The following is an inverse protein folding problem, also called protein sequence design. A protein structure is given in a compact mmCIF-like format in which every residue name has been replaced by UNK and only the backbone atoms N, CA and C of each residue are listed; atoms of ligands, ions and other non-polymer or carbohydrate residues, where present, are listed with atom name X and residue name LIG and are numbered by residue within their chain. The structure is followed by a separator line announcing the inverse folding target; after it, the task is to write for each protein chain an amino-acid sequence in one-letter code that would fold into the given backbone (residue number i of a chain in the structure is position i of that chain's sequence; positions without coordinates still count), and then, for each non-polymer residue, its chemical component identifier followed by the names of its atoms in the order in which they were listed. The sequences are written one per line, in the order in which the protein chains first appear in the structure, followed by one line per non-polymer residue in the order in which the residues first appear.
data_IF_843987525232
#
_entry.id   IF_843987525232
#
_cell.length_a   1.000
_cell.length_b   1.000
_cell.length_c   1.000
_cell.angle_alpha   90.00
_cell.angle_beta   90.00
_cell.angle_gamma   90.00
#
_symmetry.space_group_name_H-M   'P 1'
#
loop_
_entity.id
_entity.type
_entity.pdbx_description
1 polymer ?
#
# COMPACT_ATOMS: atom_id res chain seq x y z
N UNK A 1 23.47 -53.27 -51.67
CA UNK A 1 22.38 -52.48 -50.76
C UNK A 1 23.16 -51.18 -50.50
N UNK A 2 22.41 -49.98 -50.98
CA UNK A 2 23.44 -48.80 -50.62
C UNK A 2 21.60 -48.01 -49.63
N UNK A 3 22.48 -47.93 -48.64
CA UNK A 3 21.81 -47.18 -47.91
C UNK A 3 21.49 -45.56 -47.67
N UNK A 4 20.11 -45.18 -47.90
CA UNK A 4 19.88 -43.93 -47.78
C UNK A 4 20.03 -42.73 -46.13
N UNK A 5 20.73 -42.42 -46.01
CA UNK A 5 20.80 -41.28 -44.50
C UNK A 5 19.79 -40.24 -45.05
N UNK A 6 18.91 -40.27 -44.17
CA UNK A 6 17.89 -39.08 -43.90
C UNK A 6 19.17 -38.44 -43.18
N UNK A 7 18.59 -36.82 -44.19
CA UNK A 7 18.95 -35.67 -43.21
C UNK A 7 17.64 -35.15 -42.29
N UNK A 8 17.81 -35.16 -41.45
CA UNK A 8 17.01 -34.58 -39.96
C UNK A 8 17.38 -33.61 -39.56
N UNK A 9 16.99 -32.30 -40.03
CA UNK A 9 17.50 -30.68 -40.02
C UNK A 9 16.22 -30.88 -38.35
N UNK A 10 17.24 -31.05 -37.15
CA UNK A 10 16.69 -30.44 -35.99
C UNK A 10 17.20 -29.09 -35.59
N UNK A 11 16.14 -28.05 -36.01
CA UNK A 11 16.50 -26.82 -35.05
C UNK A 11 16.01 -26.56 -34.11
N UNK A 12 16.71 -26.76 -33.02
CA UNK A 12 16.56 -26.39 -31.93
C UNK A 12 16.61 -24.70 -31.53
N UNK A 13 15.44 -24.77 -31.17
CA UNK A 13 15.07 -22.51 -30.94
C UNK A 13 15.34 -23.11 -29.06
N UNK A 14 16.24 -22.26 -28.41
CA UNK A 14 16.77 -21.54 -27.28
C UNK A 14 15.36 -20.30 -27.31
N UNK A 15 14.74 -21.09 -26.71
CA UNK A 15 13.98 -19.73 -26.08
C UNK A 15 14.03 -19.62 -25.05
N UNK A 16 15.40 -18.25 -24.76
CA UNK A 16 15.75 -17.68 -23.13
C UNK A 16 14.44 -17.01 -23.11
N UNK A 17 13.59 -17.53 -21.56
CA UNK A 17 12.82 -16.92 -20.85
C UNK A 17 13.17 -15.64 -20.50
N UNK A 18 12.95 -14.67 -20.68
CA UNK A 18 13.36 -13.23 -20.30
C UNK A 18 12.66 -12.90 -18.91
N UNK A 19 13.71 -13.51 -17.85
CA UNK A 19 12.91 -13.40 -16.28
C UNK A 19 12.76 -11.88 -16.30
N UNK A 20 11.07 -10.86 -16.42
CA UNK A 20 10.94 -10.15 -15.70
C UNK A 20 11.32 -10.32 -14.12
N UNK A 21 12.20 -9.62 -13.84
CA UNK A 21 13.08 -9.23 -12.67
C UNK A 21 11.29 -8.22 -12.23
N UNK A 22 10.28 -8.67 -11.92
CA UNK A 22 9.54 -8.07 -10.77
C UNK A 22 10.33 -7.87 -9.55
N UNK A 23 9.56 -6.64 -8.85
CA UNK A 23 10.45 -6.39 -7.77
C UNK A 23 8.83 -6.81 -6.89
N UNK A 24 9.31 -7.41 -6.30
CA UNK A 24 8.72 -8.74 -5.20
C UNK A 24 7.86 -7.77 -4.37
N UNK A 25 6.52 -7.46 -4.72
CA UNK A 25 5.89 -6.99 -4.14
C UNK A 25 5.93 -7.48 -2.24
N UNK A 26 5.41 -6.36 -1.66
CA UNK A 26 4.92 -6.60 -0.11
C UNK A 26 3.63 -7.69 0.00
N UNK A 27 3.73 -8.57 0.85
CA UNK A 27 2.76 -9.37 0.98
C UNK A 27 2.48 -9.06 2.52
N UNK A 28 0.84 -8.93 2.67
CA UNK A 28 -0.42 -9.19 3.73
C UNK A 28 -1.19 -9.55 3.78
N UNK A 29 -1.17 -10.13 5.50
CA UNK A 29 -2.35 -11.15 5.54
C UNK A 29 -3.93 -10.13 6.04
N UNK A 30 -4.39 -9.77 4.94
CA UNK A 30 -5.71 -9.24 5.68
C UNK A 30 -6.25 -9.64 6.38
N UNK A 31 -7.34 -8.93 7.21
CA UNK A 31 -7.54 -9.61 8.44
C UNK A 31 -9.07 -10.05 7.56
N UNK A 32 -9.70 -11.46 8.36
CA UNK A 32 -10.89 -11.76 8.25
C UNK A 32 -11.75 -10.43 8.18
N UNK A 33 -13.14 -10.75 7.11
CA UNK A 33 -13.82 -10.00 7.01
C UNK A 33 -13.54 -9.01 6.08
N UNK A 34 -12.65 -8.50 5.72
CA UNK A 34 -12.10 -7.25 4.52
C UNK A 34 -11.77 -7.98 3.40
N UNK A 35 -12.62 -7.40 2.13
CA UNK A 35 -12.70 -7.61 1.18
C UNK A 35 -11.06 -7.24 0.24
N UNK A 36 -10.27 -7.93 -0.63
CA UNK A 36 -9.18 -7.32 -1.27
C UNK A 36 -9.67 -6.82 -2.39
N UNK A 37 -9.25 -5.88 -2.89
CA UNK A 37 -10.15 -5.13 -4.30
C UNK A 37 -8.28 -4.97 -5.19
N UNK A 38 -8.55 -5.75 -6.20
CA UNK A 38 -7.49 -5.40 -7.60
C UNK A 38 -7.34 -4.35 -7.69
N UNK A 39 -6.20 -3.90 -7.66
CA UNK A 39 -5.37 -2.34 -8.32
C UNK A 39 -4.88 -2.95 -9.44
N UNK A 40 -4.92 -2.64 -10.17
CA UNK A 40 -4.48 -2.76 -11.58
C UNK A 40 -2.71 -1.90 -11.62
N UNK A 41 -1.95 -2.79 -11.88
CA UNK A 41 -0.70 -2.24 -11.83
C UNK A 41 -0.42 -1.33 -12.92
N UNK A 42 -0.03 -0.38 -12.70
CA UNK A 42 0.14 0.86 -13.54
C UNK A 42 1.56 0.65 -14.43
N UNK A 43 1.45 0.09 -15.79
CA UNK A 43 2.54 -0.59 -16.61
C UNK A 43 3.27 0.70 -17.12
N UNK A 44 3.11 1.95 -16.94
CA UNK A 44 3.91 3.28 -16.62
C UNK A 44 4.55 3.43 -15.60
N UNK A 45 4.41 3.13 -14.72
CA UNK A 45 4.90 3.16 -13.04
C UNK A 45 5.57 1.70 -12.43
N UNK A 46 6.26 1.20 -13.23
CA UNK A 46 6.51 -0.63 -12.30
C UNK A 46 7.29 -0.43 -11.57
N UNK A 47 7.51 0.15 -10.98
CA UNK A 47 8.39 0.94 -9.29
C UNK A 47 7.31 0.96 -8.38
N UNK A 48 5.98 1.32 -8.82
CA UNK A 48 4.97 1.43 -7.55
C UNK A 48 4.54 0.29 -7.71
N UNK A 49 4.16 -0.62 -6.56
CA UNK A 49 3.20 -1.54 -6.40
C UNK A 49 1.92 -1.27 -5.59
N UNK A 50 0.55 -1.32 -5.46
CA UNK A 50 -0.51 -0.86 -4.66
C UNK A 50 -0.97 -2.05 -3.66
N UNK A 51 -1.56 -2.67 -2.86
CA UNK A 51 -2.46 -3.53 -1.97
C UNK A 51 -3.44 -2.91 -1.47
N UNK A 52 -4.63 -3.19 -1.74
CA UNK A 52 -5.97 -2.52 -1.07
C UNK A 52 -6.79 -3.66 -0.65
N UNK A 53 -7.41 -3.66 1.05
CA UNK A 53 -8.38 -3.97 1.47
C UNK A 53 -9.48 -3.16 2.07
N UNK A 54 -10.72 -3.33 1.86
CA UNK A 54 -11.88 -2.63 2.22
C UNK A 54 -12.87 -3.66 3.63
N UNK A 55 -13.47 -2.75 4.21
CA UNK A 55 -14.31 -3.52 5.51
C UNK A 55 -15.58 -2.94 5.00
N UNK A 56 -16.65 -4.24 4.56
CA UNK A 56 -18.19 -3.16 3.96
C UNK A 56 -19.20 -3.67 5.62
N UNK A 57 -20.10 -2.73 5.98
CA UNK A 57 -20.53 -3.04 6.96
C UNK A 57 -22.31 -4.19 5.73
N UNK A 58 -23.29 -4.39 6.98
CA UNK A 58 -23.92 -5.39 6.57
C UNK A 58 -24.80 -4.85 5.04
N UNK A 59 -24.20 -3.85 4.56
CA UNK A 59 -26.04 -3.12 3.39
C UNK A 59 -24.17 -2.76 2.41
N UNK A 60 -23.03 -3.68 2.56
CA UNK A 60 -21.50 -3.23 1.37
C UNK A 60 -21.45 -2.42 1.38
N UNK A 61 -21.64 -0.68 2.20
CA UNK A 61 -20.92 -0.19 2.28
C UNK A 61 -19.91 -0.31 2.78
N UNK A 62 -18.90 0.35 2.08
CA UNK A 62 -17.22 0.88 2.59
C UNK A 62 -17.33 1.60 4.01
N UNK A 63 -16.95 0.58 5.06
CA UNK A 63 -16.72 1.57 6.46
C UNK A 63 -15.14 1.87 6.44
N UNK A 64 -14.67 1.03 6.15
CA UNK A 64 -13.05 1.04 6.54
C UNK A 64 -12.25 0.76 4.96
N UNK A 65 -11.33 1.45 4.63
CA UNK A 65 -9.94 0.90 3.54
C UNK A 65 -8.60 1.11 4.27
N UNK A 66 -7.67 0.27 3.87
CA UNK A 66 -6.26 0.44 4.48
C UNK A 66 -6.05 -0.28 2.90
N UNK A 67 -4.49 0.37 2.76
CA UNK A 67 -3.70 0.54 1.75
C UNK A 67 -2.68 0.47 1.39
N UNK A 68 -1.80 -0.55 0.94
CA UNK A 68 -0.18 -0.38 0.94
C UNK A 68 0.31 -0.33 -0.33
N UNK A 69 1.40 1.18 -0.59
CA UNK A 69 1.57 1.18 -1.43
C UNK A 69 2.88 0.91 -1.48
N UNK A 70 3.85 0.32 -1.92
CA UNK A 70 5.36 0.04 -2.20
C UNK A 70 5.83 1.19 -3.43
N UNK A 71 6.77 1.52 -2.76
CA UNK A 71 7.60 2.65 -3.91
C UNK A 71 9.01 2.31 -4.18
N UNK A 72 9.50 1.44 -5.02
CA UNK A 72 11.04 1.84 -5.59
C UNK A 72 11.90 2.94 -5.81
N UNK A 73 12.68 3.47 -4.68
CA UNK A 73 13.53 4.49 -4.62
C UNK A 73 15.24 4.78 -5.09
N UNK A 74 15.64 5.56 -5.69
CA UNK A 74 16.82 5.31 -6.34
C UNK A 74 17.90 5.09 -4.89
N UNK A 75 19.26 3.96 -5.24
CA UNK A 75 19.63 3.18 -4.41
C UNK A 75 20.65 4.23 -3.84
N UNK A 76 20.80 4.22 -2.26
CA UNK A 76 21.76 5.55 -1.72
C UNK A 76 20.78 6.83 -1.12
N UNK A 77 19.56 7.12 -2.00
CA UNK A 77 18.96 7.91 -1.64
C UNK A 77 18.04 8.07 -0.48
N UNK A 78 18.65 8.92 0.45
CA UNK A 78 18.06 9.32 1.78
C UNK A 78 16.67 9.37 1.49
N UNK A 79 15.68 9.10 1.91
CA UNK A 79 13.95 9.28 1.61
C UNK A 79 14.32 10.75 3.46
N UNK A 80 13.65 11.50 3.22
CA UNK A 80 13.07 11.97 4.40
C UNK A 80 11.78 11.65 4.46
N UNK A 81 11.40 10.80 5.19
CA UNK A 81 10.31 10.16 5.94
C UNK A 81 9.40 11.50 6.31
N UNK A 82 9.66 12.57 7.15
CA UNK A 82 8.99 13.45 7.92
C UNK A 82 8.33 14.26 7.11
N UNK A 83 9.31 14.75 6.06
CA UNK A 83 8.65 15.36 4.75
C UNK A 83 7.45 14.89 3.61
N UNK A 84 8.07 13.42 3.31
CA UNK A 84 7.07 13.01 2.83
C UNK A 84 5.37 12.75 3.20
N UNK A 85 5.09 12.55 5.12
CA UNK A 85 4.61 12.49 5.81
C UNK A 85 3.75 13.77 5.45
N UNK A 86 4.67 15.12 5.74
CA UNK A 86 4.26 16.48 5.83
C UNK A 86 3.35 16.64 4.26
N UNK A 87 3.62 16.28 3.57
CA UNK A 87 3.49 16.59 1.99
C UNK A 87 2.05 15.60 1.97
N UNK A 88 1.91 14.45 2.33
CA UNK A 88 0.85 13.35 2.76
C UNK A 88 -0.45 13.79 2.99
N UNK A 89 -0.11 14.38 4.35
CA UNK A 89 -0.87 14.89 5.20
C UNK A 89 -1.09 16.05 4.94
N UNK A 90 -0.38 17.34 3.47
CA UNK A 90 -1.41 18.54 3.08
C UNK A 90 -2.18 18.05 2.04
N UNK A 91 -2.13 16.78 1.49
CA UNK A 91 -3.09 15.94 1.05
C UNK A 91 -4.23 15.98 1.17
N UNK A 92 -4.17 14.97 2.47
CA UNK A 92 -5.41 14.48 2.91
C UNK A 92 -6.34 16.00 3.67
N UNK A 93 -5.69 17.24 4.08
CA UNK A 93 -6.06 18.12 4.55
C UNK A 93 -6.90 19.14 3.40
N UNK A 94 -6.56 18.79 2.26
CA UNK A 94 -6.82 19.54 0.75
C UNK A 94 -7.75 18.94 0.32
N UNK A 95 -7.77 17.38 0.33
CA UNK A 95 -9.03 16.59 -0.53
C UNK A 95 -10.05 16.88 0.06
N UNK A 96 -9.78 16.76 1.77
CA UNK A 96 -11.06 16.85 2.30
C UNK A 96 -11.71 18.14 2.80
N UNK A 97 -10.94 19.20 2.68
CA UNK A 97 -11.22 20.55 2.36
C UNK A 97 -12.15 21.09 1.23
N UNK A 98 -11.77 20.28 -0.07
CA UNK A 98 -12.90 20.42 -1.44
C UNK A 98 -13.70 19.69 -0.86
N UNK A 99 -14.18 18.46 -0.39
CA UNK A 99 -15.38 17.56 0.31
C UNK A 99 -16.27 18.25 1.16
N UNK A 100 -15.76 19.67 1.93
CA UNK A 100 -16.54 20.68 3.16
C UNK A 100 -16.18 20.01 4.22
N UNK A 101 -15.15 19.32 4.35
CA UNK A 101 -14.88 18.81 6.03
C UNK A 101 -13.82 19.90 6.53
N UNK A 102 -13.73 19.18 7.87
CA UNK A 102 -12.00 20.13 8.36
C UNK A 102 -11.41 19.08 8.86
N UNK A 103 -10.53 19.01 8.86
CA UNK A 103 -9.30 17.85 9.16
C UNK A 103 -8.13 18.47 9.76
N UNK A 104 -7.98 18.19 11.02
CA UNK A 104 -6.48 18.05 11.93
C UNK A 104 -6.02 17.10 12.42
N UNK A 105 -4.70 17.35 11.80
CA UNK A 105 -3.72 15.90 12.29
C UNK A 105 -2.97 16.10 13.18
N UNK A 106 -2.74 14.80 13.88
CA UNK A 106 -1.95 15.05 15.24
C UNK A 106 -0.54 15.50 14.51
N UNK A 107 0.49 15.38 15.90
CA UNK A 107 1.92 15.67 15.20
C UNK A 107 2.48 14.33 14.72
N UNK A 108 3.01 14.50 13.30
CA UNK A 108 4.26 13.25 13.12
C UNK A 108 4.84 12.85 14.27
N UNK A 109 4.77 11.54 14.60
CA UNK A 109 5.67 10.67 15.91
C UNK A 109 6.21 9.19 14.96
N UNK A 110 6.96 8.41 16.15
CA UNK A 110 8.01 7.50 15.83
C UNK A 110 6.54 6.19 16.01
N UNK A 111 6.62 5.33 15.05
CA UNK A 111 5.59 4.28 15.28
C UNK A 111 6.47 2.98 14.25
N UNK A 112 5.47 2.04 14.21
CA UNK A 112 6.66 0.88 13.80
C UNK A 112 6.13 0.13 12.46
N UNK A 113 6.77 0.02 10.87
CA UNK A 113 5.85 -1.28 10.08
C UNK A 113 6.01 -2.20 10.07
N UNK A 114 5.44 -3.31 10.43
CA UNK A 114 6.36 -4.46 10.80
C UNK A 114 7.61 -4.54 11.48
N UNK A 115 8.81 -5.04 10.94
CA UNK A 115 10.10 -4.86 11.81
C UNK A 115 10.81 -3.81 11.40
N UNK A 116 9.52 -2.50 10.80
CA UNK A 116 10.83 -1.28 10.29
C UNK A 116 10.30 -0.67 11.21
N UNK A 117 11.52 0.68 11.67
CA UNK A 117 10.88 1.98 12.02
C UNK A 117 10.42 2.86 11.00
N UNK A 118 9.47 3.58 11.90
CA UNK A 118 8.63 3.92 10.78
C UNK A 118 8.39 5.36 11.48
N UNK A 119 7.50 6.66 10.48
CA UNK A 119 6.65 7.76 11.46
C UNK A 119 5.07 7.40 11.16
N UNK A 120 4.39 8.00 11.50
CA UNK A 120 3.18 8.28 11.39
C UNK A 120 2.24 9.46 11.83
N UNK A 121 0.98 9.98 11.27
CA UNK A 121 0.07 10.74 11.42
C UNK A 121 -1.30 10.56 11.50
N UNK A 122 -1.95 10.74 12.62
CA UNK A 122 -3.50 10.37 12.29
C UNK A 122 -4.21 11.92 12.40
N UNK A 123 -5.16 12.18 10.96
CA UNK A 123 -6.11 13.26 11.16
C UNK A 123 -7.39 12.59 11.28
N UNK A 124 -7.86 13.44 12.38
CA UNK A 124 -9.45 13.49 12.55
C UNK A 124 -10.19 14.50 11.67
N UNK A 125 -11.01 13.89 10.65
CA UNK A 125 -11.96 14.43 10.00
C UNK A 125 -13.37 15.24 10.49
N UNK A 126 -13.64 15.68 10.55
CA UNK A 126 -14.78 16.45 10.82
C UNK A 126 -15.97 17.24 9.77
N UNK A 127 -17.30 16.91 9.99
CA UNK A 127 -18.04 17.54 9.33
C UNK A 127 -19.53 18.38 10.00
N UNK A 128 -19.72 19.71 9.79
CA UNK A 128 -20.65 20.61 11.31
C UNK A 128 -20.05 20.43 12.44
N UNK A 129 -18.88 20.12 12.21
CA UNK A 129 -18.46 20.01 14.31
C UNK A 129 -18.60 18.30 14.33
N UNK A 130 -18.95 17.69 13.60
CA UNK A 130 -18.99 16.25 14.40
C UNK A 130 -17.80 15.32 13.65
N UNK A 131 -17.00 14.54 14.77
CA UNK A 131 -15.97 13.50 13.81
C UNK A 131 -16.91 12.22 12.92
N UNK A 132 -16.61 12.60 11.91
CA UNK A 132 -16.95 11.57 11.06
C UNK A 132 -16.39 10.66 10.38
N UNK A 133 -14.97 10.72 10.10
CA UNK A 133 -13.81 10.41 9.33
C UNK A 133 -12.40 9.64 10.18
N UNK A 134 -11.48 9.07 10.56
CA UNK A 134 -10.01 9.38 10.90
C UNK A 134 -9.39 8.65 9.96
N UNK A 135 -8.40 9.10 9.61
CA UNK A 135 -7.67 8.75 8.29
C UNK A 135 -5.60 8.80 9.33
N UNK A 136 -5.32 7.67 9.23
CA UNK A 136 -4.07 7.73 9.47
C UNK A 136 -2.76 6.96 8.54
N UNK A 137 -1.46 7.67 8.35
CA UNK A 137 -0.73 7.55 7.58
C UNK A 137 1.04 6.91 8.17
N UNK A 138 0.93 5.64 7.70
CA UNK A 138 2.34 5.05 8.36
C UNK A 138 3.47 5.08 7.00
N UNK A 139 5.03 5.44 7.58
CA UNK A 139 5.88 5.76 6.31
C UNK A 139 7.05 5.16 7.30
N UNK A 140 7.64 4.27 6.37
CA UNK A 140 8.67 3.49 6.62
C UNK A 140 9.75 3.58 4.83
N UNK A 141 11.06 3.45 5.70
CA UNK A 141 11.99 2.89 4.31
C UNK A 141 12.53 1.67 4.96
N UNK A 142 13.22 0.73 3.78
CA UNK A 142 13.62 -0.43 3.94
C UNK A 142 15.02 -0.32 2.66
N UNK A 143 16.10 -0.28 2.53
CA UNK A 143 16.78 -0.08 1.44
C UNK A 143 16.36 0.97 0.24
N UNK A 144 16.20 0.50 -0.96
CA UNK A 144 15.71 1.00 -1.95
C UNK A 144 14.00 0.74 -2.16
N UNK A 145 13.35 0.73 -0.85
CA UNK A 145 12.01 0.66 -0.96
C UNK A 145 11.40 1.69 0.16
N UNK A 146 10.65 2.25 -0.29
CA UNK A 146 9.52 3.41 0.64
C UNK A 146 8.47 2.55 0.66
N UNK A 147 7.55 2.69 1.98
CA UNK A 147 6.57 2.22 2.48
C UNK A 147 5.70 2.87 2.68
N UNK A 148 4.04 2.83 2.66
CA UNK A 148 3.39 3.58 2.76
C UNK A 148 2.41 2.79 3.13
N UNK A 149 1.71 2.68 4.26
CA UNK A 149 0.32 2.08 4.96
C UNK A 149 -0.67 3.50 5.04
N UNK A 150 -1.86 3.38 4.65
CA UNK A 150 -2.69 3.99 4.52
C UNK A 150 -3.65 3.29 4.77
N UNK A 151 -4.43 4.11 5.69
CA UNK A 151 -6.06 3.39 6.57
C UNK A 151 -7.08 4.68 6.92
N UNK A 152 -7.80 4.62 6.40
CA UNK A 152 -9.22 5.55 6.87
C UNK A 152 -10.70 4.70 6.92
N UNK A 153 -11.63 5.73 7.51
CA UNK A 153 -12.86 5.07 7.62
C UNK A 153 -13.67 5.96 8.88
N UNK A 154 -15.07 5.43 8.73
CA UNK A 154 -15.59 6.46 9.69
C UNK A 154 -15.54 6.04 11.13
N UNK A 155 -15.44 7.19 11.56
CA UNK A 155 -14.78 7.49 13.16
C UNK A 155 -15.12 5.82 14.20
N UNK A 156 -16.25 5.29 13.98
CA UNK A 156 -16.72 4.26 15.23
C UNK A 156 -16.02 3.57 14.64
N UNK A 157 -16.50 2.94 13.07
CA UNK A 157 -15.46 1.76 12.51
C UNK A 157 -14.24 1.80 12.55
N UNK A 158 -13.43 2.84 12.58
CA UNK A 158 -12.22 2.88 12.44
C UNK A 158 -11.69 2.65 14.09
N UNK A 159 -12.58 3.15 15.08
CA UNK A 159 -11.84 2.95 16.12
C UNK A 159 -12.60 1.05 16.85
N UNK A 160 -13.33 0.71 16.26
CA UNK A 160 -13.36 -0.48 16.23
C UNK A 160 -12.48 -1.99 15.44
N UNK A 161 -11.54 -1.24 15.01
CA UNK A 161 -10.97 -1.94 13.77
C UNK A 161 -9.18 -2.11 13.99
N UNK A 162 -8.96 -0.87 15.15
CA UNK A 162 -7.51 -1.30 15.69
C UNK A 162 -6.80 -2.30 15.58
N UNK A 163 -7.55 -3.06 16.57
CA UNK A 163 -6.75 -4.47 16.66
C UNK A 163 -6.42 -5.14 15.66
N UNK A 164 -7.57 -5.41 14.30
CA UNK A 164 -7.52 -5.66 13.43
C UNK A 164 -6.28 -5.02 12.23
N UNK A 165 -6.33 -4.00 12.03
CA UNK A 165 -5.27 -2.93 11.58
C UNK A 165 -4.46 -3.52 12.36
N UNK A 166 -3.43 -3.44 13.47
CA UNK A 166 -2.83 -3.47 14.10
C UNK A 166 -1.70 -5.08 13.54
N UNK A 167 -3.18 -5.91 14.05
CA UNK A 167 -2.66 -7.33 12.84
C UNK A 167 -1.82 -7.40 11.68
N UNK A 168 -2.75 -6.24 10.49
CA UNK A 168 -2.65 -6.46 9.32
C UNK A 168 -0.60 -5.94 9.47
N UNK A 169 -1.18 -4.57 10.01
CA UNK A 169 0.06 -3.71 10.20
C UNK A 169 1.78 -4.72 10.48
N UNK A 170 1.42 -5.68 11.45
CA UNK A 170 1.96 -6.63 11.96
C UNK A 170 2.81 -7.86 11.10
N UNK A 171 1.95 -8.22 10.16
CA UNK A 171 1.99 -9.17 9.19
C UNK A 171 2.40 -9.31 8.00
N UNK A 172 2.80 -7.90 7.91
CA UNK A 172 3.68 -7.35 6.51
C UNK A 172 4.70 -7.88 6.06
N UNK A 173 5.29 -8.45 5.51
CA UNK A 173 6.45 -9.06 5.09
C UNK A 173 7.80 -8.46 4.40
N UNK A 174 8.04 -7.44 5.21
CA UNK A 174 8.79 -6.16 4.35
C UNK A 174 10.40 -6.46 4.70
#
# INVERSE_FOLDING_TARGET
MIRFCKSLFVLIGLLSGMACAHAEAPIVTWPDGWEVEAIPQDDAKPQVSRQRAVKNDQGGTPVMVMELTMTTVESGHQVNLEGVLLEMRKSVQKDFLQGGYQSVCNKIHAATLSRLSALETTCTITQNGRHVLSQTLVAAVDADKAYVLSYAGQAEAYKASLDEIEVARNSLKL
#
